data_IF_223973393760
#
_entry.id   IF_223973393760
#
_cell.length_a   1.000
_cell.length_b   1.000
_cell.length_c   1.000
_cell.angle_alpha   90.00
_cell.angle_beta   90.00
_cell.angle_gamma   90.00
#
_symmetry.space_group_name_H-M   'P 1'
#
loop_
_entity.id
_entity.type
_entity.pdbx_description
1 polymer ?
#
# COMPACT_ATOMS: atom_id res chain seq x y z
N UNK A 1 -12.43 12.25 22.17
CA UNK A 1 -12.17 11.13 21.65
C UNK A 1 -10.72 10.67 20.71
N UNK A 2 -9.93 10.02 21.23
CA UNK A 2 -8.82 10.03 21.35
C UNK A 2 -8.65 9.25 19.44
N UNK A 3 -7.59 10.02 18.89
CA UNK A 3 -7.02 9.20 17.06
C UNK A 3 -6.66 7.86 17.20
N UNK A 4 -7.21 7.20 16.63
CA UNK A 4 -6.47 5.43 16.29
C UNK A 4 -5.57 5.49 15.74
N UNK A 5 -4.37 4.79 15.52
CA UNK A 5 -3.31 3.86 14.92
C UNK A 5 -3.27 2.55 14.59
N UNK A 6 -3.23 2.66 13.32
CA UNK A 6 -2.58 1.18 12.73
C UNK A 6 -1.63 1.20 11.72
N UNK A 7 -0.86 0.33 12.28
CA UNK A 7 0.54 0.08 11.67
C UNK A 7 0.53 -1.42 11.27
N UNK A 8 0.66 -1.22 9.88
CA UNK A 8 0.98 -2.70 8.99
C UNK A 8 2.20 -2.94 8.26
N UNK A 9 2.70 -3.62 8.64
CA UNK A 9 3.78 -4.18 8.00
C UNK A 9 3.95 -5.74 7.33
N UNK A 10 4.23 -5.74 6.29
CA UNK A 10 4.23 -6.93 5.52
C UNK A 10 6.03 -7.44 5.47
N UNK A 11 6.06 -8.88 5.20
CA UNK A 11 7.49 -9.35 5.32
C UNK A 11 7.55 -9.74 3.47
N UNK A 12 8.79 -9.36 3.01
CA UNK A 12 9.76 -9.00 1.97
C UNK A 12 8.19 -8.64 0.51
N UNK A 13 7.80 -7.54 0.90
CA UNK A 13 6.85 -6.89 0.10
C UNK A 13 7.79 -6.05 -1.05
N UNK A 14 7.71 -7.16 -2.29
CA UNK A 14 8.11 -5.43 -3.84
C UNK A 14 7.11 -4.84 -3.86
N UNK A 15 7.43 -3.80 -3.80
CA UNK A 15 6.63 -2.18 -4.26
C UNK A 15 6.04 -2.55 -5.39
N UNK A 16 6.60 -2.76 -6.40
CA UNK A 16 5.84 -3.28 -7.81
C UNK A 16 4.84 -4.14 -7.84
N UNK A 17 4.73 -5.23 -7.26
CA UNK A 17 3.37 -6.28 -7.21
C UNK A 17 2.28 -5.92 -7.04
N UNK A 18 1.98 -4.65 -6.59
CA UNK A 18 0.83 -4.00 -6.38
C UNK A 18 -0.23 -2.84 -7.37
N UNK A 19 -1.28 -3.53 -7.79
CA UNK A 19 -2.15 -2.77 -8.56
C UNK A 19 -2.14 -1.16 -8.39
N UNK A 20 -1.44 -0.42 -7.33
CA UNK A 20 -1.73 0.93 -6.57
C UNK A 20 -0.07 1.22 -7.40
N UNK A 21 0.57 0.47 -7.29
CA UNK A 21 2.14 0.35 -8.45
C UNK A 21 2.20 -0.23 -10.04
N UNK A 22 0.71 -0.66 -10.14
CA UNK A 22 0.65 -1.01 -11.65
C UNK A 22 0.94 -2.47 -11.88
N UNK A 23 1.24 -2.90 -11.33
CA UNK A 23 1.41 -4.78 -11.25
C UNK A 23 -0.34 -5.13 -12.19
N UNK A 24 0.22 -5.75 -13.62
CA UNK A 24 -1.24 -6.06 -14.82
C UNK A 24 -1.75 -7.14 -14.14
N UNK A 25 -1.57 -7.98 -13.08
CA UNK A 25 -1.84 -9.59 -12.83
C UNK A 25 -2.44 -9.59 -11.41
N UNK A 26 -1.17 -9.35 -10.14
CA UNK A 26 -1.81 -9.16 -9.09
C UNK A 26 -2.80 -8.63 -8.43
N UNK A 27 -3.68 -9.09 -7.86
CA UNK A 27 -5.14 -8.27 -7.19
C UNK A 27 -5.05 -8.16 -5.87
N UNK A 28 -4.49 -6.37 -5.54
CA UNK A 28 -4.65 -5.91 -4.71
C UNK A 28 -5.79 -4.84 -3.81
N UNK A 29 -7.36 -5.23 -4.31
CA UNK A 29 -8.16 -4.29 -4.23
C UNK A 29 -8.41 -3.69 -2.99
N UNK A 30 -8.35 -4.25 -2.06
CA UNK A 30 -8.23 -3.08 -0.34
C UNK A 30 -6.59 -2.03 -0.42
N UNK A 31 -5.64 -2.24 -0.86
CA UNK A 31 -4.07 -1.85 -1.08
C UNK A 31 -4.07 -0.70 -2.27
N UNK A 32 -5.07 -0.92 -3.31
CA UNK A 32 -5.34 -0.33 -4.09
C UNK A 32 -6.42 0.84 -3.80
N UNK A 33 -7.79 0.50 -2.83
CA UNK A 33 -8.68 1.80 -2.46
C UNK A 33 -7.96 2.01 -1.27
N UNK A 34 -6.85 1.75 -0.44
CA UNK A 34 -6.17 2.56 0.76
C UNK A 34 -5.81 3.90 -0.18
N UNK A 35 -4.85 3.47 -1.42
CA UNK A 35 -4.15 4.19 -2.14
C UNK A 35 -4.82 5.35 -2.78
N UNK A 36 -5.68 4.95 -3.24
CA UNK A 36 -6.67 5.92 -3.95
C UNK A 36 -6.98 6.98 -2.97
N UNK A 37 -7.55 6.82 -1.53
CA UNK A 37 -8.18 7.53 -0.59
C UNK A 37 -6.97 8.29 0.27
N UNK A 38 -5.47 7.85 0.31
CA UNK A 38 -4.80 8.40 1.26
C UNK A 38 -3.48 9.12 0.57
N UNK A 39 -2.17 8.82 1.19
CA UNK A 39 -1.08 9.44 0.37
C UNK A 39 -0.27 7.57 -0.09
N UNK A 40 0.21 7.96 -1.61
CA UNK A 40 1.48 6.81 -1.99
C UNK A 40 2.82 7.27 -2.29
N UNK A 41 3.67 6.76 -1.65
CA UNK A 41 5.23 7.41 -1.53
C UNK A 41 5.83 6.50 -2.64
N UNK A 42 6.28 7.02 -3.93
CA UNK A 42 7.10 6.58 -4.45
C UNK A 42 8.72 6.02 -4.35
N UNK A 43 8.81 6.72 -3.46
CA UNK A 43 10.24 6.66 -2.73
C UNK A 43 10.17 6.22 -1.32
N UNK A 44 9.89 5.41 -1.03
CA UNK A 44 10.18 4.84 0.74
C UNK A 44 10.99 3.85 0.68
N UNK A 45 11.88 3.90 1.36
CA UNK A 45 13.53 3.34 1.65
C UNK A 45 13.34 2.77 2.90
N UNK A 46 14.11 1.81 3.41
CA UNK A 46 14.17 0.60 4.89
C UNK A 46 15.45 0.71 4.70
#
# INVERSE_FOLDING_TARGET
>A
MAQNVLFICSDQHQRDITGCYGDPLVKTPNLDRLAARGTTFDKAYC
#
